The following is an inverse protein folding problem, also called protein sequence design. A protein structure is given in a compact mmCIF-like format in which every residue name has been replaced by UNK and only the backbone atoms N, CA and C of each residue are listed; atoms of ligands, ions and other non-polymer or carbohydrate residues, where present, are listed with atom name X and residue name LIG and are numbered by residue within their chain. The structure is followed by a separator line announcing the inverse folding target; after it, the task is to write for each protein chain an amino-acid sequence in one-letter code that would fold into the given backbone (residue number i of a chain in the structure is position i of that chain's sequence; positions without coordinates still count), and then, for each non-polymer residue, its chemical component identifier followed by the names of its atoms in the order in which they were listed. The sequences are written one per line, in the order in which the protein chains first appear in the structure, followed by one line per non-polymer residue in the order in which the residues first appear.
data_IF_877779387438
#
_entry.id   IF_877779387438
#
_cell.length_a   1.000
_cell.length_b   1.000
_cell.length_c   1.000
_cell.angle_alpha   90.00
_cell.angle_beta   90.00
_cell.angle_gamma   90.00
#
_symmetry.space_group_name_H-M   'P 1'
#
loop_
_entity.id
_entity.type
_entity.pdbx_description
1 polymer ?
#
# COMPACT_ATOMS: atom_id res chain seq x y z
N UNK A 1 -4.62 -32.14 13.84
CA UNK A 1 -5.29 -32.17 12.70
C UNK A 1 -5.57 -29.98 12.54
N UNK A 2 -4.69 -29.25 11.97
CA UNK A 2 -4.99 -28.24 11.65
C UNK A 2 -6.51 -28.09 10.67
N UNK A 3 -7.52 -27.49 10.98
CA UNK A 3 -8.90 -27.60 10.19
C UNK A 3 -8.33 -26.47 8.98
N UNK A 4 -8.97 -27.77 8.18
CA UNK A 4 -8.60 -27.16 6.40
C UNK A 4 -9.80 -25.90 6.65
N UNK A 5 -9.44 -24.36 6.41
CA UNK A 5 -10.01 -23.74 5.94
C UNK A 5 -10.42 -23.44 4.53
N UNK A 6 -11.14 -23.97 4.24
CA UNK A 6 -12.02 -23.80 3.40
C UNK A 6 -12.66 -22.25 3.12
N UNK A 7 -12.02 -21.31 2.55
CA UNK A 7 -12.38 -19.89 2.21
C UNK A 7 -13.00 -20.03 1.01
N UNK A 8 -14.83 -19.30 0.87
CA UNK A 8 -15.63 -19.23 -0.21
C UNK A 8 -14.79 -18.10 -1.03
N UNK A 9 -14.52 -18.14 -2.76
CA UNK A 9 -13.70 -17.30 -3.33
C UNK A 9 -14.74 -15.85 -3.06
N UNK A 10 -16.11 -15.86 -2.68
CA UNK A 10 -16.76 -14.50 -3.02
C UNK A 10 -15.98 -13.82 -1.38
N UNK A 11 -16.06 -14.29 -0.23
CA UNK A 11 -15.40 -14.03 1.09
C UNK A 11 -13.79 -14.12 1.09
N UNK A 12 -12.76 -14.51 0.21
CA UNK A 12 -11.66 -14.11 0.12
C UNK A 12 -11.47 -12.62 -0.88
N UNK A 13 -12.27 -12.73 -2.13
CA UNK A 13 -12.56 -11.25 -2.68
C UNK A 13 -12.86 -10.33 -2.16
N UNK A 14 -13.58 -10.42 -1.22
CA UNK A 14 -14.40 -8.99 -0.18
C UNK A 14 -13.23 -8.69 0.58
N UNK A 15 -12.67 -9.92 1.62
CA UNK A 15 -11.59 -9.71 2.26
C UNK A 15 -10.03 -8.80 1.75
N UNK A 16 -9.92 -9.28 0.39
CA UNK A 16 -8.91 -8.68 -0.28
C UNK A 16 -9.15 -7.43 -0.73
N UNK A 17 -10.21 -7.20 -1.07
CA UNK A 17 -10.97 -6.02 -1.75
C UNK A 17 -10.92 -4.74 -0.14
N UNK A 18 -11.68 -5.30 0.33
CA UNK A 18 -11.90 -4.40 1.96
C UNK A 18 -10.55 -3.94 2.34
N UNK A 19 -9.53 -5.08 2.61
CA UNK A 19 -8.43 -4.52 3.04
C UNK A 19 -7.67 -3.07 1.92
N UNK A 20 -7.71 -3.52 0.78
CA UNK A 20 -6.69 -3.67 -0.25
C UNK A 20 -7.13 -1.55 -0.68
N UNK A 21 -8.42 -1.73 -0.59
CA UNK A 21 -9.35 0.01 -0.48
C UNK A 21 -9.16 0.49 0.90
N UNK A 22 -9.17 0.03 2.23
CA UNK A 22 -9.44 0.50 3.56
C UNK A 22 -7.07 1.40 3.39
N UNK A 23 -6.16 0.35 3.20
CA UNK A 23 -5.17 0.49 3.07
C UNK A 23 -4.82 1.93 2.15
N UNK A 24 -5.13 1.75 1.30
CA UNK A 24 -5.31 3.02 -0.37
C UNK A 24 -5.87 3.96 -0.02
N UNK A 25 -6.90 4.28 0.72
CA UNK A 25 -7.67 5.29 0.78
C UNK A 25 -6.78 5.93 1.86
N UNK A 26 -6.01 5.32 3.12
CA UNK A 26 -5.85 5.63 4.41
C UNK A 26 -4.03 6.22 3.89
N UNK A 27 -3.39 5.65 3.18
CA UNK A 27 -2.52 5.94 2.63
C UNK A 27 -2.30 7.07 1.10
N UNK A 28 -3.20 7.11 0.65
CA UNK A 28 -3.63 8.24 -0.37
C UNK A 28 -4.23 9.67 0.53
N UNK A 29 -5.17 9.59 1.82
CA UNK A 29 -4.56 10.49 3.00
C UNK A 29 -3.44 11.07 3.56
N UNK A 30 -2.82 10.30 3.74
CA UNK A 30 -1.62 10.33 4.48
C UNK A 30 -0.58 10.91 3.15
N UNK A 31 -0.34 10.91 2.48
CA UNK A 31 0.45 11.33 1.23
C UNK A 31 0.03 12.49 0.62
N UNK A 32 -1.70 13.15 0.91
CA UNK A 32 -1.67 14.07 0.37
C UNK A 32 -1.69 15.08 1.47
N UNK A 33 -1.65 14.58 2.65
CA UNK A 33 -1.49 15.36 3.83
C UNK A 33 -0.11 15.86 3.89
N UNK A 34 0.84 14.56 3.80
CA UNK A 34 2.00 15.30 3.73
C UNK A 34 2.78 16.27 2.57
N UNK A 35 1.89 15.85 1.53
CA UNK A 35 2.54 16.81 0.49
C UNK A 35 1.87 18.38 0.80
N UNK A 36 0.84 18.40 1.69
CA UNK A 36 0.32 20.01 2.19
C UNK A 36 1.51 20.24 3.67
N UNK A 37 1.46 19.46 4.20
CA UNK A 37 2.37 19.80 5.34
C UNK A 37 3.81 19.70 5.00
N UNK A 38 4.49 19.27 3.83
CA UNK A 38 5.58 20.06 3.04
C UNK A 38 5.47 20.98 2.41
N UNK A 39 4.83 22.25 2.25
CA UNK A 39 4.26 23.26 1.48
C UNK A 39 3.87 23.24 0.22
N UNK A 40 3.02 21.68 -0.09
CA UNK A 40 2.35 21.63 -1.15
C UNK A 40 1.10 22.33 -1.02
N UNK A 41 0.92 23.25 -2.43
CA UNK A 41 -0.36 23.78 -2.80
C UNK A 41 -2.00 22.89 -3.03
N UNK A 42 -1.40 22.26 -4.06
CA UNK A 42 -2.35 21.25 -4.27
C UNK A 42 -2.48 19.58 -3.78
N UNK A 43 -3.11 19.16 -3.44
CA UNK A 43 -3.07 17.62 -3.12
C UNK A 43 -3.21 16.55 -4.05
N UNK A 44 -3.96 17.13 -5.12
CA UNK A 44 -3.64 16.30 -6.04
C UNK A 44 -2.90 16.06 -7.04
N UNK A 45 -1.89 16.87 -6.99
CA UNK A 45 -0.73 16.74 -7.75
C UNK A 45 0.44 15.81 -7.01
N UNK A 46 0.11 14.49 -5.53
CA UNK A 46 0.13 13.66 -5.75
C UNK A 46 -0.27 12.37 -6.70
N UNK A 47 -1.22 12.43 -7.53
CA UNK A 47 -1.40 11.76 -7.82
C UNK A 47 -1.08 11.69 -9.62
N UNK A 48 -1.14 13.08 -10.13
CA UNK A 48 -0.01 13.23 -11.33
C UNK A 48 1.61 12.67 -10.81
N UNK A 49 2.20 12.79 -10.19
CA UNK A 49 3.01 12.30 -9.40
C UNK A 49 2.93 11.03 -9.01
N UNK A 50 2.17 10.30 -8.96
CA UNK A 50 2.38 8.59 -9.13
C UNK A 50 2.14 8.26 -10.78
N UNK A 51 1.08 9.04 -11.47
CA UNK A 51 1.28 8.81 -12.81
C UNK A 51 2.90 9.06 -13.84
N UNK A 52 3.42 9.66 -13.30
CA UNK A 52 4.86 10.09 -13.91
C UNK A 52 5.91 9.09 -13.54
N UNK A 53 5.51 7.96 -12.71
CA UNK A 53 6.10 6.68 -12.78
C UNK A 53 5.66 5.70 -13.89
N UNK A 54 4.63 5.60 -14.36
CA UNK A 54 4.51 5.47 -16.20
C UNK A 54 4.37 5.59 -17.34
N UNK A 55 4.34 7.26 -17.14
CA UNK A 55 4.12 8.14 -18.45
C UNK A 55 5.18 8.68 -18.70
N UNK A 56 6.15 9.04 -17.52
CA UNK A 56 7.35 10.26 -16.94
C UNK A 56 6.44 11.05 -17.13
N UNK A 57 7.58 12.78 -17.55
CA UNK A 57 7.38 13.97 -16.71
C UNK A 57 6.25 14.48 -17.67
N UNK A 58 5.46 14.14 -18.39
CA UNK A 58 4.59 14.66 -19.40
C UNK A 58 3.15 14.28 -18.24
N UNK A 59 3.46 13.39 -17.40
CA UNK A 59 2.31 13.37 -16.56
C UNK A 59 1.71 14.08 -15.93
N UNK A 60 2.87 15.23 -15.41
CA UNK A 60 3.13 16.52 -14.29
C UNK A 60 2.30 17.33 -14.99
N UNK A 61 1.76 17.86 -16.07
CA UNK A 61 1.48 18.73 -16.82
C UNK A 61 0.20 17.99 -17.93
N UNK A 62 -0.19 16.39 -17.71
CA UNK A 62 -1.41 16.11 -18.44
C UNK A 62 -2.75 16.32 -18.09
N UNK A 63 -2.70 17.02 -16.57
CA UNK A 63 -3.90 17.29 -15.93
C UNK A 63 -5.03 16.30 -15.47
N UNK A 64 -6.24 16.59 -15.73
CA UNK A 64 -7.13 15.59 -14.78
C UNK A 64 -7.04 14.15 -15.17
N UNK A 65 -7.27 13.63 -16.52
CA UNK A 65 -6.60 12.35 -16.94
C UNK A 65 -5.43 11.95 -15.75
N UNK A 66 -4.24 12.06 -16.04
CA UNK A 66 -2.80 11.88 -14.78
C UNK A 66 -3.26 11.93 -14.05
N UNK A 67 -4.07 12.60 -12.98
CA UNK A 67 -4.77 12.32 -11.57
C UNK A 67 -5.82 11.07 -11.77
N UNK A 68 -6.06 10.82 -12.57
CA UNK A 68 -7.14 9.24 -12.87
C UNK A 68 -6.03 8.23 -13.00
N UNK A 69 -5.07 8.40 -13.43
CA UNK A 69 -4.26 7.55 -13.77
C UNK A 69 -3.23 7.09 -12.41
N UNK A 70 -3.12 8.40 -11.83
CA UNK A 70 -2.28 8.41 -10.57
C UNK A 70 -3.23 7.22 -9.64
N UNK A 71 -4.51 7.69 -9.43
CA UNK A 71 -5.64 6.81 -8.75
C UNK A 71 -5.23 5.50 -8.72
N UNK A 72 -5.33 5.20 -10.38
CA UNK A 72 -6.10 3.37 -10.77
C UNK A 72 -4.58 3.16 -10.26
N UNK A 73 -3.00 3.34 -10.96
CA UNK A 73 -1.92 2.81 -10.52
C UNK A 73 -2.36 2.55 -8.57
N UNK A 74 -2.02 3.52 -7.95
CA UNK A 74 -2.40 3.74 -6.26
C UNK A 74 -3.25 2.39 -5.67
N UNK A 75 -4.40 2.77 -6.08
CA UNK A 75 -5.17 1.25 -5.80
C UNK A 75 -4.80 0.02 -6.28
N UNK A 76 -4.68 0.19 -7.51
CA UNK A 76 -3.55 -1.86 -8.20
C UNK A 76 -2.71 -1.73 -7.60
N UNK A 77 -1.84 -1.27 -7.02
CA UNK A 77 -0.72 -1.49 -5.90
C UNK A 77 -1.04 -1.86 -4.73
N UNK A 78 -2.20 -0.99 -4.30
CA UNK A 78 -2.47 -1.85 -3.12
C UNK A 78 -3.73 -2.70 -2.81
N UNK A 79 -4.08 -2.94 -3.51
CA UNK A 79 -4.91 -4.25 -3.87
C UNK A 79 -3.86 -5.61 -4.26
N UNK A 80 -2.99 -5.13 -4.87
CA UNK A 80 -1.81 -6.53 -4.95
C UNK A 80 -1.40 -6.27 -3.84
N UNK A 81 -0.94 -5.97 -2.84
CA UNK A 81 -0.31 -6.18 -1.48
C UNK A 81 -1.06 -6.93 -0.61
N UNK A 82 -2.49 -6.30 -0.60
CA UNK A 82 -3.78 -6.83 0.17
C UNK A 82 -3.96 -8.54 -0.41
N UNK A 83 -3.60 -8.42 -1.14
CA UNK A 83 -3.61 -10.04 -2.31
C UNK A 83 -2.31 -11.18 -2.17
N UNK A 84 -1.38 -9.92 -1.85
CA UNK A 84 -0.57 -10.95 -1.58
C UNK A 84 -0.34 -11.35 0.06
N UNK A 85 -0.38 -10.21 1.17
CA UNK A 85 -0.53 -10.77 2.10
C UNK A 85 -1.84 -11.18 2.52
N UNK A 86 -2.98 -11.67 2.12
CA UNK A 86 -3.57 -13.01 2.35
C UNK A 86 -3.57 -14.08 1.74
N UNK A 87 -2.52 -13.98 1.19
CA UNK A 87 -2.25 -15.45 0.52
C UNK A 87 -1.21 -16.01 1.87
N UNK A 88 -0.13 -15.17 2.09
CA UNK A 88 0.79 -15.96 2.72
C UNK A 88 0.43 -16.00 3.76
N UNK A 89 -0.70 -14.80 4.81
CA UNK A 89 -1.25 -14.49 6.11
C UNK A 89 -1.33 -16.18 7.07
N UNK A 90 -1.86 -17.24 6.49
CA UNK A 90 -2.02 -18.16 6.86
C UNK A 90 -0.68 -19.19 7.59
N UNK A 91 0.15 -18.71 7.06
CA UNK A 91 1.36 -19.44 6.79
C UNK A 91 2.08 -18.47 8.26
N UNK A 92 2.17 -17.39 8.16
CA UNK A 92 2.63 -17.03 9.23
C UNK A 92 2.08 -16.30 10.20
N UNK A 93 0.58 -16.81 10.43
CA UNK A 93 -0.10 -16.72 11.47
C UNK A 93 0.06 -18.16 12.22
N UNK A 94 0.74 -19.15 12.22
CA UNK A 94 1.29 -20.86 12.78
C UNK A 94 2.40 -20.18 13.53
N UNK A 95 3.15 -19.04 13.30
CA UNK A 95 4.08 -19.23 14.05
C UNK A 95 3.69 -17.46 14.52
N UNK A 96 3.02 -16.54 14.05
CA UNK A 96 3.15 -15.13 14.84
C UNK A 96 1.67 -14.92 15.22
N UNK A 97 1.05 -14.97 16.15
CA UNK A 97 -0.29 -14.67 16.48
C UNK A 97 -0.65 -13.57 16.46
N UNK A 98 0.31 -12.64 16.51
CA UNK A 98 0.16 -11.05 16.77
C UNK A 98 -0.64 -10.17 15.58
N UNK A 99 -1.42 -9.99 15.18
CA UNK A 99 -1.47 -9.08 14.17
C UNK A 99 -0.98 -8.18 13.76
N UNK A 100 -1.14 -7.56 14.70
CA UNK A 100 -0.07 -6.06 14.66
C UNK A 100 1.10 -5.88 14.48
N UNK A 101 1.52 -6.93 14.99
CA UNK A 101 3.47 -7.47 14.66
C UNK A 101 3.50 -7.19 13.01
N UNK A 102 2.65 -8.67 13.13
CA UNK A 102 2.60 -8.83 11.67
C UNK A 102 1.98 -7.96 10.32
N UNK A 103 1.67 -7.10 10.48
CA UNK A 103 1.42 -5.71 10.06
C UNK A 103 2.47 -4.66 9.64
N UNK A 104 2.79 -4.40 11.08
CA UNK A 104 3.88 -3.67 10.83
C UNK A 104 5.28 -4.04 10.18
N UNK A 105 5.81 -5.29 10.63
CA UNK A 105 6.92 -5.99 10.08
C UNK A 105 6.45 -6.10 8.44
N UNK A 106 4.88 -6.63 8.16
CA UNK A 106 4.74 -6.18 6.24
C UNK A 106 4.87 -5.27 5.74
N UNK A 107 4.69 -3.73 6.60
CA UNK A 107 4.66 -2.53 6.06
C UNK A 107 6.22 -2.10 5.46
N UNK A 108 7.41 -2.83 6.29
CA UNK A 108 8.41 -3.26 6.27
C UNK A 108 8.73 -3.15 4.67
N UNK A 109 8.07 -4.45 4.77
CA UNK A 109 8.31 -5.07 3.71
C UNK A 109 7.82 -4.87 2.47
N UNK A 110 6.83 -4.13 2.31
CA UNK A 110 5.97 -3.34 1.16
C UNK A 110 6.88 -2.24 1.06
N UNK A 111 7.31 -1.07 2.24
CA UNK A 111 8.42 0.15 1.82
C UNK A 111 9.51 -0.78 0.95
N UNK A 112 9.91 -1.76 1.27
CA UNK A 112 11.11 -1.97 0.43
C UNK A 112 10.90 -2.56 -0.48
N UNK A 113 9.93 -3.07 -1.06
CA UNK A 113 9.29 -2.98 -2.34
C UNK A 113 9.15 -1.92 -3.20
N UNK A 114 8.15 -0.99 -2.76
CA UNK A 114 8.40 0.20 -3.33
C UNK A 114 9.73 1.26 -3.12
N UNK A 115 10.02 0.88 -2.47
CA UNK A 115 11.50 1.51 -2.25
C UNK A 115 12.69 1.38 -3.34
N UNK A 116 13.00 -0.02 -3.89
CA UNK A 116 14.21 -0.64 -3.83
C UNK A 116 13.52 -1.88 -5.21
N UNK A 117 12.16 -1.86 -5.41
CA UNK A 117 11.99 -2.24 -7.00
C UNK A 117 11.17 -1.70 -7.98
N UNK A 118 10.01 -1.19 -7.28
CA UNK A 118 9.25 -0.84 -7.58
C UNK A 118 9.22 0.65 -8.31
N UNK A 119 10.18 1.81 -7.62
CA UNK A 119 10.26 3.31 -7.65
C UNK A 119 11.53 3.06 -8.72
N UNK A 120 12.81 2.28 -8.81
CA UNK A 120 14.16 2.17 -9.32
C UNK A 120 13.63 1.63 -11.07
N UNK A 121 12.54 0.73 -11.01
CA UNK A 121 12.20 0.37 -12.37
C UNK A 121 11.02 1.32 -13.21
N UNK A 122 10.45 2.27 -12.45
CA UNK A 122 9.92 2.94 -13.06
C UNK A 122 10.44 4.48 -14.02
N UNK A 123 10.08 5.23 -14.62
CA UNK A 123 10.25 6.45 -14.96
C UNK A 123 10.60 7.75 -14.03
N UNK A 124 10.80 7.74 -12.78
CA UNK A 124 10.78 8.31 -11.91
C UNK A 124 12.48 8.72 -11.84
N UNK A 125 13.26 9.84 -11.83
CA UNK A 125 14.75 10.17 -11.79
C UNK A 125 14.48 9.69 -10.43
N UNK A 126 16.03 8.99 -10.75
CA UNK A 126 16.78 8.39 -9.34
C UNK A 126 16.98 9.81 -8.30
N UNK A 127 16.52 9.36 -7.02
CA UNK A 127 16.36 10.46 -5.80
C UNK A 127 17.66 9.69 -4.73
N UNK A 128 18.69 10.87 -4.47
CA UNK A 128 19.42 10.18 -3.38
C UNK A 128 18.93 9.90 -2.04
N UNK A 129 19.74 9.18 -1.83
CA UNK A 129 19.02 8.46 -0.06
C UNK A 129 18.89 9.58 1.03
N UNK A 130 17.64 9.30 1.55
CA UNK A 130 17.57 10.57 2.49
C UNK A 130 16.97 9.67 3.83
N UNK A 131 17.82 9.92 4.97
CA UNK A 131 17.36 8.70 6.07
C UNK A 131 16.24 9.49 6.73
N UNK A 132 15.87 10.60 7.15
CA UNK A 132 14.84 10.98 7.62
C UNK A 132 13.25 10.99 6.57
N UNK A 133 13.54 11.11 5.13
CA UNK A 133 12.26 10.39 4.12
C UNK A 133 11.81 9.40 4.13
N UNK A 134 13.09 8.14 4.22
CA UNK A 134 13.07 7.30 4.62
C UNK A 134 12.68 6.52 5.85
N UNK A 135 12.87 6.92 7.20
CA UNK A 135 12.07 7.03 8.40
C UNK A 135 10.32 6.87 8.04
N UNK A 136 10.28 8.48 7.47
CA UNK A 136 8.69 8.75 7.47
C UNK A 136 7.83 7.93 6.92
N UNK A 137 8.56 7.55 5.69
CA UNK A 137 7.92 6.54 4.47
C UNK A 137 7.87 5.40 5.43
N UNK A 138 8.82 4.83 5.80
CA UNK A 138 8.68 3.36 6.38
C UNK A 138 7.33 3.42 7.38
N UNK A 139 7.39 4.32 8.32
CA UNK A 139 6.73 4.61 9.25
C UNK A 139 5.04 4.65 8.69
N UNK A 140 4.64 5.41 7.69
CA UNK A 140 3.73 5.57 6.92
C UNK A 140 3.01 4.51 6.54
N UNK A 141 4.00 3.56 5.74
CA UNK A 141 3.17 2.32 5.37
C UNK A 141 3.04 1.43 6.38
N UNK A 142 4.08 1.05 6.95
CA UNK A 142 3.57 0.32 8.48
C UNK A 142 2.18 0.81 9.06
N UNK A 143 2.09 1.92 9.25
CA UNK A 143 0.61 2.36 9.92
C UNK A 143 -0.57 2.35 9.24
N UNK A 144 -0.58 3.40 7.96
CA UNK A 144 -1.48 3.07 6.84
C UNK A 144 -1.72 2.07 5.89
N UNK A 145 -0.87 1.22 5.73
CA UNK A 145 -0.70 0.52 4.21
C UNK A 145 -0.45 -1.23 5.62
N UNK A 146 0.32 -1.96 6.16
CA UNK A 146 0.54 -2.81 6.66
C UNK A 146 -0.64 -3.09 7.46
N UNK A 147 -0.64 -2.38 8.72
CA UNK A 147 -1.50 -2.50 9.67
C UNK A 147 -2.97 -2.93 9.48
N UNK A 148 -3.28 -1.69 8.46
CA UNK A 148 -5.10 -2.16 8.69
C UNK A 148 -5.21 -3.50 7.41
N UNK A 149 -4.31 -3.65 6.47
CA UNK A 149 -3.89 -5.04 5.89
C UNK A 149 -4.22 -6.16 6.79
N UNK A 150 -3.44 -6.18 7.62
CA UNK A 150 -2.75 -7.65 8.75
C UNK A 150 -4.29 -7.10 9.53
N UNK A 151 -4.84 -6.69 9.97
CA UNK A 151 -6.15 -5.97 10.73
C UNK A 151 -7.25 -6.64 10.39
N UNK A 152 -7.56 -6.10 9.03
CA UNK A 152 -8.70 -6.76 8.14
C UNK A 152 -8.63 -7.96 7.91
N UNK A 153 -7.60 -9.05 7.49
CA UNK A 153 -7.07 -10.59 7.13
C UNK A 153 -7.70 -11.03 7.77
N UNK A 154 -6.77 -10.85 8.65
CA UNK A 154 -6.88 -11.39 10.94
C UNK A 154 -8.44 -11.51 10.98
N UNK A 155 -9.17 -10.13 11.00
CA UNK A 155 -10.51 -10.25 11.76
C UNK A 155 -11.42 -11.38 10.87
N UNK A 156 -10.86 -11.38 9.32
CA UNK A 156 -12.29 -12.13 8.45
C UNK A 156 -11.21 -13.82 8.20
N UNK A 157 -10.10 -14.27 8.69
CA UNK A 157 -9.76 -15.34 8.94
C UNK A 157 -10.46 -15.77 10.09
N UNK A 158 -10.28 -15.00 11.39
CA UNK A 158 -10.46 -15.21 12.65
C UNK A 158 -11.80 -15.74 13.08
N UNK A 159 -13.18 -14.76 12.55
CA UNK A 159 -14.14 -15.03 12.48
C UNK A 159 -14.81 -16.11 12.09
N UNK A 160 -15.20 -17.19 13.29
CA UNK A 160 -15.80 -18.65 13.27
C UNK A 160 -16.28 -18.17 14.37
#
# INVERSE_FOLDING_TARGET
MAPSTTYTRSKALRTIISAGLTAGVLDALAAMTMLMIRGGKNPLAVWSYVASAAFGQEALTGGTPMVVWGLVFHFFIALTFAGFFFLIFPAIRQYINQPVIVGLLYGIFVWLIMNRVVIPLSKLPAQPFDLSKAWIGIVIIMVFVGLPIALIVNRNYVAR
#
